data_IF_074083799216
#
_entry.id   IF_074083799216
#
_cell.length_a   1.000
_cell.length_b   1.000
_cell.length_c   1.000
_cell.angle_alpha   90.00
_cell.angle_beta   90.00
_cell.angle_gamma   90.00
#
_symmetry.space_group_name_H-M   'P 1'
#
loop_
_entity.id
_entity.type
_entity.pdbx_description
1 polymer ?
#
# COMPACT_ATOMS: atom_id res chain seq x y z
N UNK A 1 -25.86 -39.46 21.59
CA UNK A 1 -26.77 -39.42 22.80
C UNK A 1 -25.73 -39.42 23.66
N UNK A 2 -24.46 -38.16 24.06
CA UNK A 2 -23.53 -38.23 24.84
C UNK A 2 -23.71 -38.07 26.53
N UNK A 3 -23.47 -38.91 26.62
CA UNK A 3 -23.53 -38.91 28.58
C UNK A 3 -23.04 -37.82 28.71
N UNK A 4 -23.86 -36.72 29.35
CA UNK A 4 -22.71 -35.16 29.73
C UNK A 4 -22.47 -36.06 31.12
N UNK A 5 -20.94 -35.79 31.06
CA UNK A 5 -20.19 -36.71 32.53
C UNK A 5 -20.64 -35.84 33.58
N UNK A 6 -20.12 -36.30 34.87
CA UNK A 6 -20.77 -36.06 36.44
C UNK A 6 -19.64 -35.07 36.71
N UNK A 7 -18.90 -34.38 36.12
CA UNK A 7 -17.77 -33.49 36.04
C UNK A 7 -18.55 -32.36 35.43
N UNK A 8 -19.36 -32.16 34.62
CA UNK A 8 -20.11 -30.64 34.40
C UNK A 8 -21.05 -30.65 35.08
N UNK A 9 -21.77 -30.92 36.00
CA UNK A 9 -22.97 -31.01 37.06
C UNK A 9 -22.00 -30.79 38.29
N UNK A 10 -20.74 -30.94 38.36
CA UNK A 10 -20.30 -30.56 39.62
C UNK A 10 -19.51 -29.32 40.04
N UNK A 11 -19.34 -28.70 41.02
CA UNK A 11 -19.01 -27.34 41.49
C UNK A 11 -17.72 -27.38 41.94
N UNK A 12 -16.75 -27.36 41.11
CA UNK A 12 -15.05 -27.11 41.05
C UNK A 12 -14.29 -26.44 42.77
N UNK A 13 -15.10 -25.87 43.22
CA UNK A 13 -15.28 -25.46 44.77
C UNK A 13 -15.41 -26.51 46.00
N UNK A 14 -16.81 -26.80 45.77
CA UNK A 14 -16.78 -28.09 46.78
C UNK A 14 -16.60 -29.22 46.06
N UNK A 15 -16.42 -29.69 45.42
CA UNK A 15 -16.57 -31.12 44.57
C UNK A 15 -17.84 -31.40 44.67
N UNK A 16 -18.99 -30.97 44.25
CA UNK A 16 -20.45 -31.86 44.80
C UNK A 16 -20.97 -31.06 43.51
N UNK A 17 -22.14 -31.69 43.10
CA UNK A 17 -23.42 -31.26 42.27
C UNK A 17 -23.52 -29.80 43.27
N UNK A 18 -24.28 -29.37 41.85
CA UNK A 18 -24.39 -27.59 42.11
C UNK A 18 -25.53 -27.54 42.97
N UNK A 19 -25.40 -26.83 44.24
CA UNK A 19 -26.47 -25.77 44.48
C UNK A 19 -26.48 -24.21 44.44
N UNK A 20 -27.92 -24.09 43.72
CA UNK A 20 -27.77 -22.97 43.39
C UNK A 20 -26.80 -22.04 42.47
N UNK A 21 -26.59 -22.59 41.57
CA UNK A 21 -24.92 -22.26 40.82
C UNK A 21 -25.10 -21.01 40.52
N UNK A 22 -24.61 -20.04 40.14
CA UNK A 22 -23.83 -18.97 39.56
C UNK A 22 -23.36 -18.85 38.75
N UNK A 23 -24.04 -18.11 37.51
CA UNK A 23 -22.72 -17.99 36.25
C UNK A 23 -21.78 -16.78 36.37
N UNK A 24 -20.77 -16.71 36.39
CA UNK A 24 -19.88 -15.65 36.30
C UNK A 24 -19.55 -15.12 34.69
N UNK A 25 -19.40 -14.01 34.88
CA UNK A 25 -18.56 -13.42 33.14
C UNK A 25 -17.62 -14.12 32.95
N UNK A 26 -17.01 -14.84 33.67
CA UNK A 26 -15.69 -16.08 33.10
C UNK A 26 -16.38 -17.27 32.38
N UNK A 27 -17.74 -17.39 32.14
CA UNK A 27 -18.30 -18.49 32.31
C UNK A 27 -18.24 -19.79 32.86
N UNK A 28 -17.61 -19.32 34.54
CA UNK A 28 -17.68 -20.75 34.98
C UNK A 28 -18.51 -20.53 35.66
N UNK A 29 -19.13 -21.92 36.23
CA UNK A 29 -20.22 -22.07 37.19
C UNK A 29 -19.62 -22.29 38.57
N UNK A 30 -20.00 -22.14 39.62
CA UNK A 30 -19.93 -21.95 41.29
C UNK A 30 -21.16 -22.34 41.87
N UNK A 31 -21.49 -23.16 43.47
CA UNK A 31 -22.55 -22.61 43.89
C UNK A 31 -22.33 -21.43 44.54
N UNK A 32 -23.64 -21.04 44.84
CA UNK A 32 -24.08 -19.35 45.81
C UNK A 32 -23.06 -19.43 46.42
N UNK A 33 -23.09 -20.18 47.63
CA UNK A 33 -22.73 -20.22 48.74
C UNK A 33 -20.70 -20.34 48.91
N UNK A 34 -20.49 -21.39 47.90
CA UNK A 34 -19.35 -21.74 47.62
C UNK A 34 -18.39 -20.10 47.42
N UNK A 35 -18.88 -19.51 46.27
CA UNK A 35 -18.46 -17.96 45.64
C UNK A 35 -18.41 -16.95 46.93
N UNK A 36 -19.95 -16.77 47.74
CA UNK A 36 -19.88 -16.21 48.72
C UNK A 36 -18.54 -16.07 50.12
N UNK A 37 -18.65 -17.38 50.02
CA UNK A 37 -17.61 -18.00 51.35
C UNK A 37 -16.35 -17.71 50.66
N UNK A 38 -15.92 -18.05 49.39
CA UNK A 38 -14.52 -17.25 48.79
C UNK A 38 -14.54 -15.87 48.76
N UNK A 39 -15.38 -15.02 48.39
CA UNK A 39 -15.18 -13.56 48.47
C UNK A 39 -14.92 -13.03 49.96
N UNK A 40 -15.57 -13.76 50.72
CA UNK A 40 -15.88 -13.73 52.15
C UNK A 40 -13.43 -13.74 52.93
N UNK A 41 -13.49 -14.96 52.65
CA UNK A 41 -11.76 -15.19 52.49
C UNK A 41 -10.66 -14.44 52.05
N UNK A 42 -11.00 -14.10 50.66
CA UNK A 42 -9.71 -13.42 50.35
C UNK A 42 -10.25 -12.09 50.16
N UNK A 43 -11.38 -11.24 50.20
CA UNK A 43 -11.79 -10.45 50.26
C UNK A 43 -11.30 -9.23 49.23
N UNK A 44 -11.76 -10.15 47.78
CA UNK A 44 -11.57 -9.83 46.13
C UNK A 44 -12.72 -10.75 45.72
N UNK A 45 -13.18 -10.18 44.81
CA UNK A 45 -14.81 -10.53 43.89
C UNK A 45 -13.85 -10.95 42.53
N UNK A 46 -12.97 -12.21 42.49
CA UNK A 46 -13.00 -12.88 42.13
C UNK A 46 -13.12 -14.83 41.86
N UNK A 47 -12.86 -15.00 40.53
CA UNK A 47 -13.30 -16.03 39.86
C UNK A 47 -12.88 -17.44 41.08
N UNK A 48 -13.46 -18.27 41.35
CA UNK A 48 -12.87 -19.15 42.18
C UNK A 48 -11.85 -20.07 41.45
N UNK A 49 -12.50 -20.18 39.97
CA UNK A 49 -11.48 -21.14 38.99
C UNK A 49 -10.78 -20.83 38.47
N UNK A 50 -10.96 -19.35 37.91
CA UNK A 50 -9.61 -18.56 37.05
C UNK A 50 -9.19 -17.46 37.14
N UNK A 51 -9.62 -16.75 38.84
CA UNK A 51 -8.82 -15.73 39.61
C UNK A 51 -9.23 -14.23 38.60
N UNK A 52 -10.26 -14.62 37.61
CA UNK A 52 -10.47 -13.67 36.46
C UNK A 52 -11.91 -12.73 37.85
N UNK A 53 -11.52 -11.15 37.56
CA UNK A 53 -12.70 -10.14 38.08
C UNK A 53 -13.77 -10.52 37.87
N UNK A 54 -15.06 -10.66 38.98
CA UNK A 54 -16.31 -10.61 38.78
C UNK A 54 -16.71 -8.95 37.91
N UNK A 55 -17.42 -9.20 37.06
CA UNK A 55 -18.66 -7.77 37.40
C UNK A 55 -19.33 -7.26 37.72
N UNK A 56 -20.14 -8.03 38.83
CA UNK A 56 -20.78 -8.44 39.11
C UNK A 56 -20.96 -8.85 40.80
N UNK A 57 -21.28 -7.61 41.57
CA UNK A 57 -21.73 -8.20 43.26
C UNK A 57 -22.46 -9.56 43.26
N UNK A 58 -23.71 -9.72 42.47
CA UNK A 58 -24.36 -10.84 42.41
C UNK A 58 -24.55 -11.09 41.15
N UNK A 59 -23.77 -12.60 41.15
CA UNK A 59 -23.86 -12.95 39.45
C UNK A 59 -25.05 -13.76 39.44
N UNK A 60 -25.54 -13.71 38.65
CA UNK A 60 -27.34 -14.82 38.19
C UNK A 60 -27.03 -16.11 37.86
N UNK A 61 -27.82 -16.90 38.45
CA UNK A 61 -28.18 -17.94 38.44
C UNK A 61 -28.22 -18.39 36.86
N UNK A 62 -27.21 -19.71 37.35
CA UNK A 62 -27.41 -20.73 35.61
C UNK A 62 -28.60 -20.98 35.40
N UNK A 63 -29.41 -20.75 34.78
CA UNK A 63 -30.62 -21.27 34.37
C UNK A 63 -30.39 -22.77 33.85
N UNK A 64 -29.29 -22.94 33.10
CA UNK A 64 -29.00 -24.57 32.04
C UNK A 64 -29.18 -25.51 33.34
N UNK A 65 -28.36 -24.80 34.42
CA UNK A 65 -28.07 -25.71 35.29
C UNK A 65 -29.22 -25.96 36.73
N UNK A 66 -29.96 -24.71 36.77
CA UNK A 66 -31.33 -24.70 37.42
C UNK A 66 -32.26 -25.23 36.64
N UNK A 67 -32.40 -26.85 37.32
CA UNK A 67 -33.32 -27.72 37.22
C UNK A 67 -34.79 -27.28 35.80
N UNK A 68 -34.47 -27.57 34.54
CA UNK A 68 -35.16 -28.35 33.61
C UNK A 68 -34.67 -29.97 33.09
N UNK A 69 -34.47 -30.88 33.79
CA UNK A 69 -33.36 -32.19 33.59
C UNK A 69 -34.59 -32.78 34.53
N UNK A 70 -34.53 -34.32 33.11
CA UNK A 70 -35.54 -35.25 34.23
C UNK A 70 -34.74 -35.71 35.27
N UNK A 71 -35.30 -36.10 36.46
CA UNK A 71 -34.83 -35.93 37.75
C UNK A 71 -35.46 -37.76 38.06
N UNK A 72 -34.38 -38.73 38.03
CA UNK A 72 -35.04 -40.53 38.47
C UNK A 72 -35.78 -40.00 39.88
N UNK A 73 -36.85 -41.23 40.45
CA UNK A 73 -37.54 -41.06 41.09
C UNK A 73 -37.12 -41.28 43.11
N UNK A 74 -35.18 -41.82 42.57
CA UNK A 74 -34.95 -41.60 43.80
C UNK A 74 -34.08 -40.52 43.97
N UNK A 75 -33.70 -39.93 43.24
CA UNK A 75 -32.95 -38.24 43.11
C UNK A 75 -34.30 -37.77 43.21
N UNK A 76 -35.26 -37.64 43.65
CA UNK A 76 -36.24 -36.53 43.79
C UNK A 76 -36.56 -36.46 45.37
N UNK A 77 -36.93 -37.92 46.02
CA UNK A 77 -36.89 -37.42 46.89
C UNK A 77 -35.63 -37.20 48.35
N UNK A 78 -34.45 -37.23 47.33
CA UNK A 78 -32.79 -36.95 47.88
C UNK A 78 -33.00 -35.60 48.83
N UNK A 79 -31.99 -35.43 49.44
CA UNK A 79 -31.55 -34.11 49.88
C UNK A 79 -30.92 -33.14 49.07
N UNK A 80 -30.29 -33.56 47.98
CA UNK A 80 -30.07 -32.48 47.04
C UNK A 80 -31.60 -31.84 46.30
N UNK A 81 -32.63 -32.23 46.12
CA UNK A 81 -34.07 -31.15 45.28
C UNK A 81 -34.89 -31.48 46.46
N UNK A 82 -34.72 -31.48 48.15
CA UNK A 82 -35.75 -31.06 48.96
C UNK A 82 -36.09 -30.16 48.77
N UNK A 83 -36.03 -28.91 48.25
CA UNK A 83 -36.49 -27.29 48.09
C UNK A 83 -36.71 -27.30 46.11
N UNK A 84 -36.61 -28.22 45.70
CA UNK A 84 -37.18 -28.15 44.24
C UNK A 84 -39.00 -28.32 44.13
N UNK A 85 -39.34 -27.63 42.99
CA UNK A 85 -40.50 -28.23 42.96
C UNK A 85 -40.99 -29.22 41.55
N UNK A 86 -40.78 -30.23 41.56
CA UNK A 86 -41.40 -31.47 40.64
C UNK A 86 -42.33 -31.11 40.27
N UNK A 87 -42.48 -31.17 38.52
CA UNK A 87 -43.48 -31.12 37.87
C UNK A 87 -43.46 -32.72 37.10
N UNK A 88 -44.59 -34.19 37.25
CA UNK A 88 -44.06 -34.91 36.32
C UNK A 88 -44.32 -34.77 34.79
N UNK A 89 -43.24 -35.46 33.87
CA UNK A 89 -42.60 -35.10 32.76
C UNK A 89 -43.95 -35.61 32.16
N UNK A 90 -44.86 -36.39 32.15
CA UNK A 90 -46.47 -36.76 31.62
C UNK A 90 -47.39 -35.88 32.11
N UNK A 91 -46.78 -34.72 32.73
CA UNK A 91 -47.98 -33.64 32.86
C UNK A 91 -47.19 -32.13 32.02
N UNK A 92 -46.00 -32.45 31.99
CA UNK A 92 -45.16 -31.06 30.92
C UNK A 92 -45.82 -31.70 29.65
N UNK A 93 -46.13 -32.57 29.34
CA UNK A 93 -46.90 -32.84 27.84
C UNK A 93 -48.54 -32.68 27.68
N UNK A 94 -49.14 -32.36 28.82
CA UNK A 94 -50.12 -32.29 29.12
C UNK A 94 -50.84 -30.70 28.65
N UNK A 95 -49.79 -29.66 29.72
CA UNK A 95 -49.80 -28.36 29.21
C UNK A 95 -49.01 -28.40 28.02
N UNK A 96 -50.31 -28.48 26.77
CA UNK A 96 -50.20 -27.97 25.39
C UNK A 96 -49.31 -26.88 24.66
N UNK A 97 -49.57 -25.97 25.56
CA UNK A 97 -48.44 -24.88 25.83
C UNK A 97 -47.19 -24.76 25.75
N UNK A 98 -46.65 -25.97 26.69
CA UNK A 98 -45.19 -25.89 26.85
C UNK A 98 -44.29 -26.32 25.49
N UNK A 99 -44.46 -27.92 25.30
CA UNK A 99 -43.60 -28.02 24.03
C UNK A 99 -43.92 -27.12 22.96
N UNK A 100 -45.19 -26.63 22.23
CA UNK A 100 -45.52 -25.69 21.80
C UNK A 100 -44.95 -24.22 21.62
N UNK A 101 -44.68 -23.95 23.05
CA UNK A 101 -44.16 -22.70 23.70
C UNK A 101 -42.68 -22.61 23.06
N UNK A 102 -42.10 -23.58 23.91
CA UNK A 102 -40.51 -24.08 23.50
C UNK A 102 -40.14 -24.26 21.61
N UNK A 103 -41.18 -25.00 20.79
CA UNK A 103 -40.87 -25.23 19.87
C UNK A 103 -40.95 -24.12 19.05
N UNK A 104 -41.69 -22.71 19.27
CA UNK A 104 -42.59 -21.88 18.62
C UNK A 104 -40.95 -20.69 18.38
N UNK A 105 -40.40 -21.23 20.32
CA UNK A 105 -39.38 -19.99 20.55
C UNK A 105 -37.77 -20.41 19.69
N UNK A 106 -37.93 -21.71 19.53
CA UNK A 106 -36.91 -22.35 19.27
C UNK A 106 -37.01 -21.95 17.22
N UNK A 107 -38.05 -22.18 17.12
CA UNK A 107 -38.35 -22.00 15.48
C UNK A 107 -38.64 -20.47 15.28
N UNK A 108 -38.64 -19.86 16.24
CA UNK A 108 -38.67 -17.95 15.83
C UNK A 108 -36.87 -18.14 15.83
N UNK A 109 -36.14 -18.29 16.85
CA UNK A 109 -34.83 -18.29 16.88
C UNK A 109 -33.85 -18.56 15.59
N UNK A 110 -34.21 -19.74 15.34
CA UNK A 110 -33.39 -19.90 14.41
C UNK A 110 -34.02 -19.33 12.99
N UNK A 111 -34.84 -19.24 12.48
CA UNK A 111 -35.89 -17.94 11.48
C UNK A 111 -34.48 -16.88 11.27
N UNK A 112 -34.51 -16.23 13.11
CA UNK A 112 -34.05 -15.22 12.94
C UNK A 112 -32.26 -15.15 12.75
N UNK A 113 -31.78 -16.19 12.75
CA UNK A 113 -30.62 -17.29 12.42
C UNK A 113 -30.08 -16.84 11.26
N UNK A 114 -31.23 -17.67 10.27
CA UNK A 114 -30.85 -17.68 8.79
C UNK A 114 -31.63 -16.41 8.58
N UNK A 115 -31.59 -15.52 8.70
CA UNK A 115 -31.92 -14.34 8.46
C UNK A 115 -30.67 -13.74 8.52
N UNK A 116 -30.40 -13.09 9.44
CA UNK A 116 -28.99 -12.81 9.89
C UNK A 116 -27.86 -13.53 9.01
N UNK A 117 -27.37 -14.99 8.90
CA UNK A 117 -26.66 -15.61 8.12
C UNK A 117 -26.63 -14.97 6.67
N UNK A 118 -28.18 -14.89 5.83
CA UNK A 118 -28.67 -14.63 5.06
C UNK A 118 -28.09 -13.09 4.29
N UNK A 119 -27.92 -11.85 5.71
CA UNK A 119 -27.38 -10.74 5.74
C UNK A 119 -25.95 -10.46 5.76
N UNK A 120 -25.34 -11.50 6.46
CA UNK A 120 -23.96 -11.70 6.41
C UNK A 120 -23.48 -11.90 4.94
N UNK A 121 -23.97 -12.71 4.49
CA UNK A 121 -23.60 -13.39 3.10
C UNK A 121 -23.38 -12.34 2.01
N UNK A 122 -24.81 -11.74 2.23
CA UNK A 122 -25.25 -10.17 1.23
C UNK A 122 -23.60 -9.15 1.80
N UNK A 123 -23.31 -8.51 2.93
CA UNK A 123 -22.23 -8.09 3.12
C UNK A 123 -20.87 -8.37 2.65
N UNK A 124 -20.50 -9.66 2.80
CA UNK A 124 -20.06 -10.30 2.27
C UNK A 124 -19.26 -10.04 0.80
N UNK A 125 -20.53 -10.35 -0.25
CA UNK A 125 -20.64 -10.07 -0.73
C UNK A 125 -20.24 -8.41 -1.72
N UNK A 126 -21.06 -7.00 -1.23
CA UNK A 126 -20.49 -5.99 -1.38
C UNK A 126 -19.24 -5.62 -0.69
N UNK A 127 -19.07 -6.27 -0.10
CA UNK A 127 -17.00 -5.98 0.22
C UNK A 127 -16.44 -6.50 -0.68
N UNK A 128 -16.64 -8.17 -1.40
CA UNK A 128 -15.57 -8.50 -2.47
C UNK A 128 -15.81 -7.64 -3.49
N UNK A 129 -17.39 -7.10 -3.95
CA UNK A 129 -17.06 -6.36 -5.33
C UNK A 129 -15.73 -4.85 -4.84
N UNK A 130 -16.11 -4.38 -3.72
CA UNK A 130 -15.51 -2.91 -3.08
C UNK A 130 -13.85 -3.41 -3.16
N UNK A 131 -13.34 -4.83 -2.69
CA UNK A 131 -12.18 -5.19 -2.78
C UNK A 131 -11.44 -5.56 -4.01
N UNK A 132 -12.71 -5.90 -5.14
CA UNK A 132 -12.22 -5.91 -6.56
C UNK A 132 -12.05 -4.42 -7.08
N UNK A 133 -12.69 -3.38 -6.70
CA UNK A 133 -13.10 -2.30 -7.27
C UNK A 133 -11.46 -1.66 -7.20
N UNK A 134 -10.97 -1.29 -5.51
CA UNK A 134 -10.10 -1.07 -5.13
C UNK A 134 -8.61 -1.15 -5.82
N UNK A 135 -9.12 -2.62 -5.92
CA UNK A 135 -8.06 -3.30 -6.92
C UNK A 135 -7.63 -2.88 -8.47
N UNK A 136 -8.74 -2.55 -9.09
CA UNK A 136 -9.03 -2.12 -10.82
C UNK A 136 -8.85 -0.74 -10.57
N UNK A 137 -8.96 0.26 -9.43
CA UNK A 137 -8.70 1.27 -9.01
C UNK A 137 -6.67 1.61 -9.29
N UNK A 138 -6.10 0.72 -8.22
CA UNK A 138 -5.15 0.76 -8.55
C UNK A 138 -4.42 0.00 -9.73
N UNK A 139 -4.46 -0.31 -10.11
CA UNK A 139 -3.82 -0.73 -11.33
C UNK A 139 -4.26 0.15 -12.54
N UNK A 140 -5.33 1.05 -12.26
CA UNK A 140 -5.22 1.66 -13.52
C UNK A 140 -4.83 3.05 -12.55
N UNK A 141 -4.55 3.65 -11.57
CA UNK A 141 -3.89 5.20 -11.17
C UNK A 141 -2.30 4.31 -11.02
N UNK A 142 -2.06 3.26 -11.42
CA UNK A 142 -0.25 2.97 -11.18
C UNK A 142 -0.06 2.86 -13.20
N UNK A 143 -0.90 2.52 -13.88
CA UNK A 143 -1.04 3.03 -15.31
C UNK A 143 -0.82 3.89 -15.77
N UNK A 144 -1.73 5.39 -15.08
CA UNK A 144 -1.70 6.63 -15.52
C UNK A 144 -0.21 7.21 -15.24
N UNK A 145 0.18 6.58 -13.82
CA UNK A 145 1.54 7.28 -13.12
C UNK A 145 2.80 7.03 -13.85
N UNK A 146 2.72 5.62 -14.34
CA UNK A 146 3.48 5.42 -15.14
C UNK A 146 3.46 6.09 -16.94
N UNK A 147 2.30 6.52 -17.18
CA UNK A 147 2.13 7.09 -18.72
C UNK A 147 2.39 8.46 -18.33
N UNK A 148 2.38 9.14 -17.14
CA UNK A 148 2.62 10.25 -17.15
C UNK A 148 4.25 10.89 -17.22
N UNK A 149 5.49 9.47 -16.29
CA UNK A 149 6.25 9.17 -16.38
C UNK A 149 7.44 8.87 -17.92
N UNK A 150 6.42 8.30 -18.40
CA UNK A 150 6.82 8.01 -20.43
C UNK A 150 7.02 8.96 -21.06
N UNK A 151 5.71 9.70 -20.59
CA UNK A 151 6.18 11.22 -21.65
C UNK A 151 6.98 12.35 -20.88
N UNK A 152 7.34 12.06 -20.16
CA UNK A 152 9.32 12.76 -19.29
C UNK A 152 10.11 12.08 -19.81
N UNK A 153 10.10 10.61 -19.35
CA UNK A 153 11.18 9.97 -20.41
C UNK A 153 11.42 10.40 -22.06
N UNK A 154 10.44 10.52 -22.87
CA UNK A 154 10.04 10.51 -24.39
C UNK A 154 11.33 11.95 -24.66
N UNK A 155 10.47 13.06 -23.58
CA UNK A 155 11.02 14.25 -23.74
C UNK A 155 12.44 14.35 -23.48
N UNK A 156 12.89 13.77 -22.49
CA UNK A 156 14.50 13.42 -22.10
C UNK A 156 14.81 13.13 -23.35
N UNK A 157 14.48 12.08 -23.72
CA UNK A 157 15.53 11.20 -24.98
C UNK A 157 15.60 12.71 -26.39
N UNK A 158 14.00 13.04 -26.88
CA UNK A 158 14.30 13.76 -27.52
C UNK A 158 15.07 14.98 -27.74
N UNK A 159 15.01 15.53 -26.85
CA UNK A 159 16.56 16.81 -26.64
C UNK A 159 17.76 16.48 -26.57
N UNK A 160 18.03 14.59 -25.91
CA UNK A 160 19.03 14.02 -25.97
C UNK A 160 19.68 13.92 -27.35
N UNK A 161 18.70 13.54 -28.21
CA UNK A 161 18.93 12.83 -29.81
C UNK A 161 19.18 14.51 -30.31
N UNK A 162 18.40 15.60 -30.00
CA UNK A 162 18.32 16.87 -30.87
C UNK A 162 20.02 17.39 -30.68
N UNK A 163 20.13 17.52 -29.36
CA UNK A 163 21.38 17.48 -28.97
C UNK A 163 22.76 17.44 -29.37
N UNK A 164 22.54 15.55 -29.26
CA UNK A 164 23.74 15.41 -30.20
C UNK A 164 23.61 15.41 -31.29
N UNK A 165 22.55 15.17 -32.52
CA UNK A 165 23.07 15.82 -33.45
C UNK A 165 23.32 17.27 -34.07
N UNK A 166 22.80 18.43 -33.28
CA UNK A 166 23.45 19.33 -33.46
C UNK A 166 24.87 19.32 -33.37
N UNK A 167 25.21 18.49 -32.34
CA UNK A 167 26.77 18.30 -32.26
C UNK A 167 27.53 17.82 -33.34
N UNK A 168 26.81 16.76 -33.99
CA UNK A 168 27.26 16.06 -35.30
C UNK A 168 27.36 16.93 -36.65
N UNK A 169 26.72 17.63 -36.66
CA UNK A 169 26.41 18.31 -37.72
C UNK A 169 27.58 19.88 -37.57
N UNK A 170 27.81 20.18 -36.59
CA UNK A 170 28.95 21.09 -36.01
C UNK A 170 30.42 20.04 -36.15
N UNK A 171 30.41 18.79 -35.82
CA UNK A 171 31.68 18.11 -36.31
C UNK A 171 32.20 17.82 -37.58
N UNK A 172 30.91 17.97 -38.51
CA UNK A 172 31.00 17.14 -39.97
C UNK A 172 31.62 18.53 -40.41
N UNK A 173 30.91 19.62 -40.30
CA UNK A 173 31.10 20.94 -40.65
C UNK A 173 32.43 21.19 -40.78
N UNK A 174 33.03 21.36 -39.14
CA UNK A 174 34.48 21.48 -38.67
C UNK A 174 35.52 20.51 -39.83
N UNK A 175 35.00 19.27 -39.95
CA UNK A 175 35.99 18.02 -40.32
C UNK A 175 36.01 18.85 -42.12
N UNK A 176 34.52 18.78 -42.56
CA UNK A 176 35.00 19.57 -44.04
C UNK A 176 35.95 20.68 -44.29
N UNK A 177 35.76 21.64 -43.62
CA UNK A 177 36.40 22.77 -43.43
C UNK A 177 37.61 22.52 -43.44
N UNK A 178 38.35 21.98 -42.50
CA UNK A 178 40.09 21.69 -42.24
C UNK A 178 40.39 20.55 -43.86
N UNK A 179 39.44 19.65 -44.64
CA UNK A 179 39.65 19.24 -45.53
C UNK A 179 39.92 20.13 -46.59
N UNK A 180 39.03 21.01 -46.88
CA UNK A 180 39.25 21.95 -48.26
C UNK A 180 39.99 22.48 -47.75
N UNK A 181 40.49 23.09 -46.57
CA UNK A 181 41.60 24.28 -46.19
C UNK A 181 43.11 22.96 -46.52
N UNK A 182 43.16 21.98 -46.23
CA UNK A 182 43.92 20.79 -46.47
C UNK A 182 44.56 20.84 -48.05
N UNK A 183 43.20 20.91 -48.75
CA UNK A 183 43.27 20.69 -50.26
C UNK A 183 44.00 22.03 -50.54
N UNK A 184 43.31 23.47 -50.27
CA UNK A 184 44.09 24.42 -50.59
C UNK A 184 45.49 24.58 -50.32
N UNK A 185 46.42 23.99 -49.22
CA UNK A 185 47.64 24.61 -49.47
C UNK A 185 47.95 23.47 -50.13
N UNK A 186 47.67 21.76 -50.34
CA UNK A 186 47.95 20.80 -51.51
C UNK A 186 48.45 21.83 -53.16
N UNK A 187 47.44 22.57 -53.45
CA UNK A 187 47.68 22.95 -54.23
C UNK A 187 48.46 23.99 -54.43
N UNK A 188 48.72 24.64 -53.66
CA UNK A 188 49.56 25.67 -52.93
C UNK A 188 51.29 25.43 -53.12
N UNK A 189 51.02 23.80 -52.10
CA UNK A 189 52.89 23.68 -52.74
C UNK A 189 52.84 22.88 -53.94
N UNK A 190 51.74 22.27 -54.60
CA UNK A 190 51.98 22.20 -55.97
C UNK A 190 52.52 22.84 -57.14
N UNK A 191 51.17 24.22 -57.30
CA UNK A 191 52.13 25.04 -57.73
C UNK A 191 53.27 26.18 -58.00
N UNK A 192 53.90 26.05 -56.09
CA UNK A 192 55.22 26.40 -55.77
C UNK A 192 56.08 25.17 -56.05
N UNK A 193 55.94 23.67 -56.19
CA UNK A 193 56.87 23.01 -56.57
C UNK A 193 57.26 23.34 -58.25
N UNK A 194 55.92 23.12 -59.23
CA UNK A 194 55.99 23.56 -60.44
C UNK A 194 56.58 25.10 -60.82
N UNK A 195 56.49 26.14 -60.13
CA UNK A 195 57.26 27.28 -60.14
C UNK A 195 58.49 26.67 -59.84
N UNK A 196 59.45 25.93 -58.77
CA UNK A 196 60.68 25.99 -58.38
C UNK A 196 61.22 25.10 -59.91
N UNK A 197 60.43 24.03 -60.07
CA UNK A 197 61.06 23.22 -61.58
C UNK A 197 61.00 24.05 -62.49
N UNK A 198 60.15 25.05 -62.82
CA UNK A 198 60.72 26.39 -63.93
C UNK A 198 61.72 26.61 -64.28
N UNK A 199 61.88 27.33 -62.66
CA UNK A 199 62.72 28.47 -62.43
C UNK A 199 63.99 27.29 -62.65
N UNK A 200 64.31 26.63 -61.83
CA UNK A 200 65.45 25.31 -62.24
C UNK A 200 66.03 25.03 -63.74
N UNK A 201 65.07 24.62 -64.44
CA UNK A 201 64.65 24.58 -65.90
C UNK A 201 65.44 25.77 -66.48
N UNK A 202 65.15 26.98 -66.44
CA UNK A 202 65.66 28.01 -66.68
C UNK A 202 66.84 28.22 -66.60
N UNK A 203 66.84 28.03 -65.00
CA UNK A 203 68.26 28.84 -64.55
C UNK A 203 69.67 27.65 -65.06
N UNK A 204 69.19 26.40 -65.45
CA UNK A 204 70.18 25.47 -66.48
C UNK A 204 70.32 26.04 -68.16
N UNK A 205 69.03 26.56 -68.23
CA UNK A 205 69.37 26.86 -69.42
C UNK A 205 69.97 28.26 -70.68
N UNK A 206 70.99 28.64 -69.65
CA UNK A 206 72.09 29.86 -69.66
C UNK A 206 71.42 31.36 -70.08
N UNK A 207 69.92 31.69 -70.11
CA UNK A 207 69.29 32.73 -70.28
C UNK A 207 68.99 33.49 -68.65
N UNK A 208 70.08 34.36 -68.75
CA UNK A 208 70.00 35.04 -67.15
C UNK A 208 69.03 36.49 -67.84
N UNK A 209 67.88 36.49 -67.87
CA UNK A 209 66.62 37.06 -68.16
C UNK A 209 65.83 37.42 -66.42
N UNK A 210 66.21 38.38 -65.53
CA UNK A 210 65.44 39.40 -64.74
C UNK A 210 64.01 38.07 -64.38
N UNK A 211 64.49 37.05 -63.14
CA UNK A 211 63.77 36.26 -62.46
C UNK A 211 62.89 37.92 -61.35
N UNK A 212 61.18 37.49 -61.75
CA UNK A 212 61.04 38.25 -60.78
C UNK A 212 60.35 37.62 -59.72
N UNK A 213 60.39 37.24 -58.83
CA UNK A 213 60.47 35.95 -57.80
C UNK A 213 59.43 36.58 -56.96
N UNK A 214 58.33 36.34 -57.32
CA UNK A 214 56.80 36.78 -56.76
C UNK A 214 56.84 36.15 -55.61
N UNK A 215 56.22 37.18 -54.42
CA UNK A 215 55.96 36.53 -52.85
C UNK A 215 54.48 36.02 -52.93
N UNK A 216 54.56 34.45 -53.05
CA UNK A 216 53.12 34.08 -52.76
C UNK A 216 53.07 34.53 -50.95
N UNK A 217 51.53 35.16 -50.68
CA UNK A 217 51.55 34.89 -49.33
C UNK A 217 51.17 33.32 -48.77
N UNK A 218 51.75 33.85 -47.23
CA UNK A 218 51.83 32.54 -46.53
C UNK A 218 49.92 32.17 -45.74
N UNK A 219 49.78 30.72 -45.82
CA UNK A 219 48.47 30.28 -45.64
C UNK A 219 48.42 30.46 -44.30
N UNK A 220 47.46 31.12 -43.52
CA UNK A 220 46.92 31.18 -42.35
C UNK A 220 45.98 30.74 -41.56
N UNK A 221 46.25 29.98 -40.31
CA UNK A 221 45.51 28.86 -39.95
C UNK A 221 44.15 29.47 -39.40
N UNK A 222 42.96 28.32 -39.90
CA UNK A 222 41.22 29.18 -39.50
C UNK A 222 41.15 29.27 -38.00
N UNK A 223 41.24 30.12 -37.91
CA UNK A 223 40.17 30.49 -36.88
C UNK A 223 39.05 29.40 -36.53
N UNK A 224 38.54 29.02 -35.58
CA UNK A 224 37.13 28.34 -34.92
C UNK A 224 37.16 26.68 -35.34
N UNK A 225 38.51 26.49 -35.83
CA UNK A 225 38.46 24.87 -36.39
C UNK A 225 38.04 23.52 -35.07
N UNK A 226 37.90 23.86 -34.28
CA UNK A 226 37.05 22.94 -33.30
C UNK A 226 36.25 23.07 -32.19
N UNK A 227 35.00 22.14 -32.16
CA UNK A 227 33.84 21.92 -31.29
C UNK A 227 33.56 23.22 -30.44
N UNK A 228 32.87 23.95 -30.46
CA UNK A 228 32.54 24.99 -29.12
C UNK A 228 31.43 24.05 -27.95
N UNK A 229 32.43 23.09 -27.23
CA UNK A 229 32.34 22.54 -25.82
C UNK A 229 31.23 23.01 -25.21
N UNK A 230 31.92 24.43 -24.56
CA UNK A 230 30.49 25.11 -24.29
C UNK A 230 29.17 25.44 -24.44
N UNK A 231 28.66 25.34 -25.80
CA UNK A 231 27.44 25.48 -26.14
C UNK A 231 26.04 24.60 -26.23
N UNK A 232 27.18 23.52 -25.84
CA UNK A 232 26.54 22.28 -25.69
C UNK A 232 26.52 21.95 -24.25
N UNK A 233 27.54 22.00 -23.51
CA UNK A 233 27.66 21.51 -22.15
C UNK A 233 27.50 22.61 -20.93
N UNK A 234 27.56 23.87 -21.51
CA UNK A 234 27.95 24.91 -20.39
C UNK A 234 26.38 25.34 -19.72
N UNK A 235 25.36 24.92 -19.99
CA UNK A 235 24.11 25.24 -19.61
C UNK A 235 22.73 23.87 -19.98
N UNK A 236 23.29 23.02 -20.03
CA UNK A 236 22.29 21.82 -20.33
C UNK A 236 21.34 21.41 -19.63
N UNK A 237 21.73 20.66 -18.14
CA UNK A 237 20.61 20.46 -17.45
C UNK A 237 19.86 21.25 -17.15
N UNK A 238 19.97 22.99 -16.70
CA UNK A 238 19.38 23.62 -16.74
C UNK A 238 18.12 24.13 -17.60
N UNK A 239 18.60 24.11 -19.38
CA UNK A 239 18.29 24.56 -20.41
C UNK A 239 16.61 22.94 -20.51
N UNK A 240 17.14 21.95 -20.25
CA UNK A 240 16.62 20.82 -20.68
C UNK A 240 15.35 20.85 -19.11
N UNK A 241 15.73 21.48 -17.94
CA UNK A 241 14.82 21.12 -17.35
C UNK A 241 13.65 22.59 -17.24
N UNK A 242 14.40 23.58 -17.86
CA UNK A 242 13.28 24.80 -18.13
C UNK A 242 12.54 24.93 -19.11
N UNK A 243 12.51 23.99 -20.64
CA UNK A 243 11.77 23.05 -21.47
C UNK A 243 10.63 22.22 -20.58
N UNK A 244 11.03 21.82 -19.58
CA UNK A 244 10.39 20.44 -19.16
C UNK A 244 9.10 21.13 -18.53
N UNK A 245 9.83 21.79 -17.48
CA UNK A 245 9.04 23.00 -16.68
C UNK A 245 7.77 24.06 -17.57
N UNK A 246 7.87 24.12 -18.63
CA UNK A 246 6.97 24.91 -19.55
C UNK A 246 5.94 23.83 -20.22
N UNK A 247 5.87 22.38 -20.10
CA UNK A 247 5.21 21.50 -20.89
C UNK A 247 4.25 21.08 -19.25
N UNK A 248 4.64 20.89 -18.31
CA UNK A 248 4.13 20.46 -16.90
C UNK A 248 3.67 21.66 -16.76
N UNK A 249 3.70 23.16 -16.78
CA UNK A 249 3.26 24.02 -16.30
C UNK A 249 1.55 24.26 -16.85
N UNK A 250 1.65 24.14 -18.46
CA UNK A 250 0.68 24.35 -19.65
C UNK A 250 -0.42 23.18 -19.42
N UNK A 251 -0.22 21.91 -18.64
CA UNK A 251 -0.56 20.63 -18.44
C UNK A 251 -1.41 20.80 -17.05
N UNK A 252 -0.97 20.98 -16.43
CA UNK A 252 -1.70 22.15 -14.95
C UNK A 252 -3.07 22.39 -15.31
N UNK A 253 -3.38 23.37 -16.22
CA UNK A 253 -4.52 23.91 -16.46
C UNK A 253 -5.63 23.66 -16.98
N UNK A 254 -5.16 21.97 -17.90
CA UNK A 254 -6.13 21.07 -18.18
C UNK A 254 -7.09 20.24 -17.39
N UNK A 255 -5.97 20.03 -15.94
CA UNK A 255 -6.47 18.93 -15.07
C UNK A 255 -7.35 19.17 -14.26
N UNK A 256 -7.73 20.70 -13.92
CA UNK A 256 -8.80 21.07 -12.86
C UNK A 256 -10.37 20.24 -13.35
N UNK A 257 -10.49 19.93 -14.19
CA UNK A 257 -11.87 19.20 -14.73
C UNK A 257 -12.00 17.90 -14.18
N UNK A 258 -11.37 17.43 -13.44
CA UNK A 258 -11.81 15.93 -12.76
C UNK A 258 -12.49 15.82 -11.28
N UNK A 259 -13.48 15.91 -11.28
CA UNK A 259 -14.83 16.11 -10.80
C UNK A 259 -14.20 15.75 -9.16
N UNK A 260 -13.99 16.25 -7.99
CA UNK A 260 -14.16 16.25 -6.88
C UNK A 260 -15.48 16.07 -6.04
N UNK A 261 -16.05 14.19 -6.23
CA UNK A 261 -16.66 14.57 -5.51
C UNK A 261 -16.71 14.77 -3.57
N UNK A 262 -17.95 16.01 -3.57
CA UNK A 262 -17.67 16.37 -1.97
C UNK A 262 -18.01 15.40 -0.80
N UNK A 263 -18.71 14.83 -1.45
CA UNK A 263 -19.32 13.75 -0.05
C UNK A 263 -18.25 12.86 0.84
N UNK A 264 -16.83 12.54 -0.21
CA UNK A 264 -15.60 11.64 0.90
C UNK A 264 -14.86 12.67 1.46
N UNK A 265 -15.19 14.22 1.31
CA UNK A 265 -14.24 14.96 2.11
C UNK A 265 -14.46 14.80 3.46
N UNK A 266 -16.11 15.33 3.49
CA UNK A 266 -17.16 15.38 5.03
C UNK A 266 -16.56 14.38 5.80
N UNK A 267 -16.76 12.51 5.56
CA UNK A 267 -16.39 11.83 6.25
C UNK A 267 -14.88 11.33 6.57
N UNK A 268 -13.77 12.01 5.98
CA UNK A 268 -12.12 12.29 6.15
C UNK A 268 -11.85 12.91 7.42
N UNK A 269 -12.73 14.01 7.33
CA UNK A 269 -12.28 15.11 8.47
C UNK A 269 -12.93 14.25 9.69
N UNK A 270 -14.30 14.19 9.93
CA UNK A 270 -14.65 13.39 11.07
C UNK A 270 -13.97 12.30 11.79
N UNK A 271 -13.09 11.42 11.03
CA UNK A 271 -12.04 10.33 11.39
C UNK A 271 -10.89 10.61 12.09
N UNK A 272 -10.61 11.88 11.68
CA UNK A 272 -8.89 12.77 12.12
C UNK A 272 -8.49 12.06 13.44
N UNK A 273 -9.87 12.60 14.18
CA UNK A 273 -9.79 13.35 15.89
C UNK A 273 -9.09 11.39 16.61
N UNK A 274 -8.84 10.49 16.07
CA UNK A 274 -8.65 9.62 17.06
C UNK A 274 -7.82 8.91 15.92
N UNK A 275 -6.52 8.85 16.14
CA UNK A 275 -5.47 7.78 15.65
C UNK A 275 -4.17 8.08 14.45
N UNK A 276 -3.36 8.56 14.95
CA UNK A 276 -1.87 8.17 14.27
C UNK A 276 -0.79 8.83 15.00
N UNK A 277 -0.60 8.54 16.08
CA UNK A 277 1.10 8.15 16.62
C UNK A 277 1.11 7.45 15.89
N UNK A 278 2.64 7.61 14.99
CA UNK A 278 3.15 6.46 14.68
C UNK A 278 3.27 6.02 13.09
N UNK A 279 4.48 7.34 12.76
CA UNK A 279 5.49 6.98 11.44
C UNK A 279 6.25 7.85 11.42
N UNK A 280 7.56 7.37 12.01
CA UNK A 280 8.96 8.05 12.69
C UNK A 280 9.64 8.31 11.56
N UNK A 281 10.23 9.63 11.35
CA UNK A 281 11.14 10.11 10.70
C UNK A 281 11.83 8.84 9.83
N UNK A 282 12.28 9.05 8.85
CA UNK A 282 13.40 8.42 7.78
C UNK A 282 13.68 9.89 7.02
N UNK A 283 14.85 10.42 7.50
CA UNK A 283 15.88 11.37 7.67
C UNK A 283 16.74 11.26 6.21
N UNK A 284 15.94 12.02 5.27
CA UNK A 284 17.17 11.52 4.09
C UNK A 284 18.32 12.99 4.20
N UNK A 285 19.19 11.87 4.31
CA UNK A 285 20.63 12.97 4.68
C UNK A 285 21.31 12.44 3.04
N UNK A 286 20.97 13.80 1.99
CA UNK A 286 21.71 14.02 0.82
C UNK A 286 23.40 14.29 0.97
N UNK A 287 24.24 12.92 0.51
CA UNK A 287 25.46 13.79 0.73
C UNK A 287 25.64 14.17 -0.76
N UNK A 288 25.97 15.77 -1.12
CA UNK A 288 27.02 16.09 -1.92
C UNK A 288 28.62 15.70 -2.02
N UNK A 289 28.88 14.51 -2.81
CA UNK A 289 30.37 14.98 -3.71
C UNK A 289 30.60 14.76 -4.89
#
# INVERSE_FOLDING_TARGET
MDSLSVEELSCLVCCEIFKAPVLLSCSHSVCKECLQQFWRTIKTQECPVCRRRSSRDDPPCNLVLEDKQPVCLVCRDSQKHINHTFRPIRFCHKDIHFPLKFQENLSTALKSLQGKVKDKTNIIREFEKTVKHIKSQADHTERQIKQQFEKLHQFLRDEEETTITALREEEDQKKQMMEKKLEEINRHISALSQSIKDTEEMMKASDVCFLKISSQPDPQTPSGALIHVPHYLGNLPFRVWKKMQDIIQNKILQFTDISFNPKSLHNAMRNSKYGLNSCKKSMWKIPFY
#
